data_IF_648424710717
#
_entry.id   IF_648424710717
#
_cell.length_a   1.000
_cell.length_b   1.000
_cell.length_c   1.000
_cell.angle_alpha   90.00
_cell.angle_beta   90.00
_cell.angle_gamma   90.00
#
_symmetry.space_group_name_H-M   'P 1'
#
loop_
_entity.id
_entity.type
_entity.pdbx_description
1 polymer ?
#
# COMPACT_ATOMS: atom_id res chain seq x y z
N UNK A 1 7.02 -22.27 -7.89
CA UNK A 1 7.00 -20.73 -7.73
C UNK A 1 6.50 -19.77 -8.18
N UNK A 2 5.45 -18.82 -7.54
CA UNK A 2 4.48 -18.08 -7.83
C UNK A 2 5.83 -16.78 -8.30
N UNK A 3 5.30 -16.59 -9.76
CA UNK A 3 5.85 -15.41 -10.36
C UNK A 3 5.00 -14.08 -10.60
N UNK A 4 3.96 -14.41 -10.18
CA UNK A 4 3.05 -13.39 -10.73
C UNK A 4 3.47 -12.12 -10.47
N UNK A 5 4.08 -12.00 -9.28
CA UNK A 5 4.55 -10.89 -8.70
C UNK A 5 5.93 -9.77 -9.59
N UNK A 6 6.64 -10.57 -10.27
CA UNK A 6 7.90 -10.49 -11.11
C UNK A 6 7.75 -9.26 -11.58
N UNK A 7 6.77 -8.67 -11.95
CA UNK A 7 6.63 -7.94 -13.00
C UNK A 7 7.06 -6.18 -12.24
N UNK A 8 6.39 -6.77 -10.69
CA UNK A 8 6.20 -5.70 -9.89
C UNK A 8 7.47 -5.09 -9.00
N UNK A 9 8.63 -5.83 -9.19
CA UNK A 9 9.60 -6.09 -8.82
C UNK A 9 10.98 -4.84 -9.16
N UNK A 10 11.66 -4.66 -8.46
CA UNK A 10 12.86 -3.68 -8.83
C UNK A 10 12.25 -2.84 -9.48
N UNK A 11 11.05 -1.64 -8.85
CA UNK A 11 11.31 -0.78 -9.09
C UNK A 11 11.55 0.43 -8.66
N UNK A 12 11.96 1.46 -9.07
CA UNK A 12 13.01 2.41 -8.12
C UNK A 12 11.53 3.64 -7.73
N UNK A 13 11.81 4.04 -6.33
CA UNK A 13 11.28 4.93 -6.07
C UNK A 13 10.93 6.52 -6.36
N UNK A 14 10.14 6.80 -6.79
CA UNK A 14 9.92 8.26 -7.13
C UNK A 14 8.57 8.64 -6.10
N UNK A 15 8.64 9.97 -5.59
CA UNK A 15 7.68 10.83 -5.17
C UNK A 15 6.43 11.03 -5.86
N UNK A 16 6.52 10.83 -7.30
CA UNK A 16 5.23 11.27 -7.96
C UNK A 16 4.71 10.06 -8.83
N UNK A 17 5.65 8.85 -9.25
CA UNK A 17 5.01 7.54 -10.28
C UNK A 17 5.25 6.41 -9.51
N UNK A 18 6.33 6.22 -8.66
CA UNK A 18 6.57 4.92 -8.20
C UNK A 18 7.00 5.35 -6.42
N UNK A 19 5.74 4.99 -5.56
CA UNK A 19 5.28 4.91 -4.53
C UNK A 19 4.80 3.75 -3.74
N UNK A 20 4.48 3.60 -2.69
CA UNK A 20 4.07 2.30 -2.08
C UNK A 20 2.77 2.61 -2.31
N UNK A 21 2.08 3.23 -2.69
CA UNK A 21 0.77 3.13 -2.57
C UNK A 21 0.52 3.14 -4.45
N UNK A 22 1.60 3.64 -5.59
CA UNK A 22 1.39 3.30 -6.85
C UNK A 22 1.63 1.89 -6.93
N UNK A 23 2.45 1.21 -6.55
CA UNK A 23 2.43 -0.16 -6.54
C UNK A 23 1.66 -1.01 -6.26
N UNK A 24 0.69 -0.32 -4.89
CA UNK A 24 -0.71 -1.68 -4.67
C UNK A 24 -1.36 -1.05 -5.58
N UNK A 25 -1.57 -0.06 -6.00
CA UNK A 25 -2.95 0.32 -7.27
C UNK A 25 -2.79 -0.69 -8.48
N UNK A 26 -1.36 -0.35 -8.88
CA UNK A 26 -1.18 -1.08 -9.79
C UNK A 26 -1.09 -2.88 -9.72
N UNK A 27 -1.01 -3.66 -8.83
CA UNK A 27 -1.48 -5.08 -8.60
C UNK A 27 -2.75 -5.13 -8.42
N UNK A 28 -3.66 -3.63 -7.51
CA UNK A 28 -4.95 -4.53 -8.01
C UNK A 28 -5.58 -4.32 -9.01
N UNK A 29 -5.14 -2.96 -10.03
CA UNK A 29 -5.75 -3.11 -11.28
C UNK A 29 -5.45 -4.55 -12.32
N UNK A 30 -3.90 -4.49 -12.33
CA UNK A 30 -3.97 -5.77 -13.25
C UNK A 30 -4.52 -7.08 -12.70
N UNK A 31 -4.21 -7.28 -10.91
CA UNK A 31 -4.42 -8.94 -10.97
C UNK A 31 -5.68 -8.72 -10.49
N UNK A 32 -6.30 -8.26 -9.67
CA UNK A 32 -7.77 -7.89 -9.31
C UNK A 32 -8.62 -7.27 -10.19
N UNK A 33 -8.29 -6.58 -11.64
CA UNK A 33 -9.20 -5.85 -11.83
C UNK A 33 -9.72 -4.73 -10.90
N UNK A 34 -9.26 -4.64 -10.15
CA UNK A 34 -10.43 -3.33 -8.84
C UNK A 34 -9.07 -1.93 -9.45
N UNK A 35 -9.98 -0.78 -9.35
CA UNK A 35 -9.78 0.80 -9.22
C UNK A 35 -9.91 1.32 -8.42
N UNK A 36 -10.36 0.36 -6.87
CA UNK A 36 -10.48 0.90 -5.49
C UNK A 36 -9.35 2.26 -5.08
N UNK A 37 -8.08 2.29 -5.98
CA UNK A 37 -7.64 3.18 -5.16
C UNK A 37 -7.36 4.59 -5.92
N UNK A 38 -8.60 4.61 -6.74
CA UNK A 38 -8.80 5.59 -7.50
C UNK A 38 -9.55 6.77 -6.25
N UNK A 39 -10.30 6.30 -6.02
CA UNK A 39 -11.13 6.76 -4.41
C UNK A 39 -10.43 7.70 -3.52
N UNK A 40 -8.96 7.00 -3.23
CA UNK A 40 -7.72 7.48 -2.39
C UNK A 40 -7.11 8.66 -2.97
N UNK A 41 -7.13 8.87 -4.44
CA UNK A 41 -6.41 10.20 -4.90
C UNK A 41 -7.88 11.23 -4.72
N UNK A 42 -8.51 11.15 -5.25
CA UNK A 42 -9.65 11.72 -4.96
C UNK A 42 -9.38 12.30 -3.52
N UNK A 43 -10.01 11.50 -2.57
CA UNK A 43 -9.60 11.95 -1.41
C UNK A 43 -8.54 12.52 -0.56
N UNK A 44 -7.80 12.12 -0.87
CA UNK A 44 -6.36 13.18 -0.91
C UNK A 44 -6.23 14.54 -2.25
N UNK A 45 -7.15 14.96 -2.72
CA UNK A 45 -7.20 15.92 -3.68
C UNK A 45 -5.96 16.04 -4.79
N UNK A 46 -6.09 14.54 -5.33
CA UNK A 46 -4.61 15.10 -6.55
C UNK A 46 -5.37 13.92 -7.82
N UNK A 47 -6.13 15.01 -8.29
CA UNK A 47 -6.64 14.17 -9.85
C UNK A 47 -5.67 13.48 -10.79
N UNK A 48 -6.21 12.93 -11.29
CA UNK A 48 -5.87 11.80 -12.31
C UNK A 48 -4.65 10.72 -11.34
N UNK A 49 -4.27 10.84 -9.83
CA UNK A 49 -4.00 9.79 -9.47
C UNK A 49 -2.49 9.71 -9.40
N UNK A 50 -2.02 11.09 -9.75
CA UNK A 50 -0.85 11.19 -9.38
C UNK A 50 -0.19 12.72 -9.46
N UNK A 51 0.76 12.64 -7.75
CA UNK A 51 1.42 14.02 -7.08
C UNK A 51 1.75 14.88 -8.29
N UNK A 52 1.43 15.78 -8.28
CA UNK A 52 1.98 17.14 -9.26
C UNK A 52 3.26 17.18 -8.59
N UNK A 53 2.85 17.49 -7.36
CA UNK A 53 4.06 18.63 -6.69
C UNK A 53 4.79 17.54 -5.76
N UNK A 54 5.67 16.09 -6.25
CA UNK A 54 6.35 15.41 -5.31
C UNK A 54 6.40 15.16 -3.71
N UNK A 55 6.71 16.33 -3.26
CA UNK A 55 6.80 16.30 -1.77
C UNK A 55 5.50 17.22 -1.09
N UNK A 56 4.60 17.74 -1.48
CA UNK A 56 3.84 19.04 -1.03
C UNK A 56 2.57 17.66 -0.03
N UNK A 57 2.15 16.49 -1.69
CA UNK A 57 1.04 15.56 -1.47
C UNK A 57 1.58 14.92 0.34
N UNK A 58 2.44 14.69 0.50
CA UNK A 58 3.63 13.82 1.84
C UNK A 58 2.51 14.01 2.74
N UNK A 59 2.20 15.34 3.58
CA UNK A 59 2.05 15.97 4.54
C UNK A 59 0.29 15.49 4.60
N UNK A 60 -0.03 15.33 3.55
CA UNK A 60 -1.80 14.62 3.29
C UNK A 60 -2.04 12.97 3.56
N UNK A 61 -0.62 12.47 3.93
CA UNK A 61 -0.46 10.99 3.33
C UNK A 61 -0.16 10.51 5.52
N UNK A 62 -0.83 10.91 5.94
CA UNK A 62 -1.14 10.93 7.58
C UNK A 62 -1.93 8.96 7.67
N UNK A 63 -0.97 8.48 8.76
CA UNK A 63 -2.13 7.35 9.40
C UNK A 63 -3.25 7.47 9.68
N UNK A 64 -4.06 8.64 10.50
CA UNK A 64 -5.50 8.89 10.69
C UNK A 64 -5.90 8.86 9.45
N UNK A 65 -5.60 10.32 8.46
CA UNK A 65 -6.18 10.20 7.05
C UNK A 65 -6.53 8.66 6.01
N UNK A 66 -5.33 8.13 6.33
CA UNK A 66 -5.38 6.74 5.51
C UNK A 66 -6.25 6.21 5.76
N UNK A 67 -6.48 5.91 7.30
CA UNK A 67 -7.31 4.91 8.09
C UNK A 67 -8.93 5.31 7.98
N UNK A 68 -8.81 7.15 7.79
CA UNK A 68 -10.58 7.35 7.97
C UNK A 68 -11.06 7.02 6.37
N UNK A 69 -10.08 7.14 5.63
CA UNK A 69 -10.60 6.95 4.14
C UNK A 69 -10.50 4.89 4.06
N UNK A 70 -10.07 4.24 4.63
CA UNK A 70 -9.77 3.52 4.68
C UNK A 70 -11.55 2.46 5.48
N UNK A 71 -11.64 2.85 6.43
CA UNK A 71 -12.94 2.98 7.18
C UNK A 71 -14.11 2.89 6.20
N UNK A 72 -14.52 3.26 4.76
CA UNK A 72 -15.20 3.58 4.44
C UNK A 72 -15.54 2.76 3.18
N UNK A 73 -14.25 2.12 2.82
CA UNK A 73 -14.21 1.27 1.86
C UNK A 73 -13.87 -0.43 2.06
N UNK A 74 -13.22 -0.38 2.75
CA UNK A 74 -12.50 -1.93 3.09
C UNK A 74 -12.64 -1.76 5.24
N UNK A 75 -12.70 -3.56 5.27
CA UNK A 75 -12.96 -3.93 6.67
C UNK A 75 -11.68 -4.18 7.06
N UNK A 76 -11.42 -3.70 8.73
CA UNK A 76 -10.14 -3.87 9.59
C UNK A 76 -9.73 -5.05 9.84
N UNK A 77 -8.68 -5.79 9.53
CA UNK A 77 -8.51 -6.68 9.85
C UNK A 77 -7.29 -7.09 11.05
N UNK A 78 -7.46 -8.26 11.78
CA UNK A 78 -6.71 -8.70 12.81
C UNK A 78 -5.39 -9.43 11.85
N UNK A 79 -4.40 -8.84 12.65
CA UNK A 79 -2.43 -9.83 12.24
C UNK A 79 -2.92 -10.85 12.15
N UNK A 80 -3.79 -11.53 12.61
CA UNK A 80 -3.61 -13.12 13.09
C UNK A 80 -4.42 -13.83 11.91
N UNK A 81 -5.72 -12.78 11.53
CA UNK A 81 -6.03 -13.20 9.77
C UNK A 81 -5.79 -12.81 8.57
N UNK A 82 -4.31 -12.32 8.53
CA UNK A 82 -3.82 -11.67 7.21
C UNK A 82 -3.83 -13.15 6.16
N UNK A 83 -4.70 -12.65 4.71
CA UNK A 83 -5.01 -12.75 3.64
C UNK A 83 -4.09 -12.00 2.32
N UNK A 84 -4.17 -12.87 1.10
CA UNK A 84 -3.59 -12.35 -0.03
C UNK A 84 -4.15 -10.88 -0.30
N UNK A 85 -3.82 -10.13 -0.76
CA UNK A 85 -4.16 -8.68 -1.17
C UNK A 85 -5.11 -7.92 0.17
N UNK A 86 -4.65 -8.15 1.33
CA UNK A 86 -4.71 -7.44 2.53
C UNK A 86 -3.98 -5.92 2.48
N UNK A 87 -3.99 -5.10 2.94
CA UNK A 87 -3.32 -4.18 2.94
C UNK A 87 -3.01 -3.78 3.88
N UNK A 88 -1.37 -3.66 4.23
CA UNK A 88 -0.72 -3.04 5.41
C UNK A 88 -0.73 -1.52 5.73
N UNK A 89 -1.26 -1.09 6.63
CA UNK A 89 -0.58 0.52 7.01
C UNK A 89 0.39 0.70 8.22
N UNK A 90 1.68 0.84 7.89
CA UNK A 90 2.83 0.85 8.51
C UNK A 90 2.64 2.40 8.86
N UNK A 91 3.53 2.45 10.58
CA UNK A 91 3.85 3.74 11.09
C UNK A 91 4.34 4.33 10.34
N UNK A 92 5.83 3.53 9.81
CA UNK A 92 7.54 3.76 9.85
C UNK A 92 7.12 4.45 8.72
N UNK A 93 7.33 5.60 8.31
CA UNK A 93 7.60 7.07 7.23
C UNK A 93 9.16 7.23 6.89
N UNK A 94 10.10 7.91 6.23
CA UNK A 94 10.80 8.45 6.55
C UNK A 94 10.57 10.57 6.55
N UNK A 95 10.66 10.96 5.00
CA UNK A 95 9.73 12.12 4.75
C UNK A 95 8.43 12.09 4.51
N UNK A 96 7.86 10.59 4.67
CA UNK A 96 5.95 10.59 4.44
C UNK A 96 5.91 9.77 5.87
N UNK A 97 4.81 10.05 6.37
CA UNK A 97 4.79 9.55 7.90
C UNK A 97 4.06 8.32 7.99
N UNK A 98 3.74 7.64 6.50
CA UNK A 98 2.97 6.51 6.57
C UNK A 98 3.64 5.77 5.37
N UNK A 99 3.35 4.14 5.85
CA UNK A 99 4.03 3.35 4.54
C UNK A 99 3.12 2.00 4.27
N UNK A 100 2.88 2.02 2.92
CA UNK A 100 1.75 1.05 2.18
C UNK A 100 2.71 -0.46 1.98
N UNK A 101 1.84 -1.45 2.49
CA UNK A 101 2.78 -3.05 2.31
C UNK A 101 1.27 -3.90 1.93
N UNK A 102 1.54 -4.67 0.94
CA UNK A 102 0.51 -5.40 0.43
C UNK A 102 1.08 -7.03 0.49
N UNK A 103 0.37 -7.61 1.58
CA UNK A 103 0.46 -9.08 1.96
C UNK A 103 0.87 -9.88 0.74
N UNK A 104 1.55 -11.35 0.85
CA UNK A 104 1.02 -12.29 -0.12
C UNK A 104 0.66 -13.42 0.54
N UNK A 105 1.65 -14.03 0.99
CA UNK A 105 1.45 -15.30 1.78
C UNK A 105 2.77 -15.72 2.66
N UNK A 106 2.73 -16.57 3.23
CA UNK A 106 3.59 -16.91 4.09
C UNK A 106 4.27 -16.20 4.82
N UNK A 107 3.91 -15.23 5.79
CA UNK A 107 4.54 -14.29 6.54
C UNK A 107 5.17 -13.23 5.28
N UNK A 108 5.02 -13.20 4.19
CA UNK A 108 5.87 -12.02 3.48
C UNK A 108 4.74 -10.85 2.93
N UNK A 109 5.15 -9.83 2.50
CA UNK A 109 4.77 -8.53 1.63
C UNK A 109 5.64 -7.99 1.09
N UNK A 110 4.78 -7.10 -0.38
CA UNK A 110 5.52 -6.57 -1.25
C UNK A 110 5.35 -5.48 -0.79
N UNK A 111 6.01 -4.41 -0.91
CA UNK A 111 6.73 -2.62 -0.96
C UNK A 111 7.60 -1.74 -1.35
N UNK A 112 7.00 -0.75 -1.44
CA UNK A 112 8.23 -0.23 -1.80
C UNK A 112 8.33 1.08 -1.31
N UNK A 113 9.70 0.61 -0.19
CA UNK A 113 10.16 1.62 0.48
C UNK A 113 11.06 3.09 -0.12
N UNK A 114 10.38 4.21 0.62
CA UNK A 114 11.19 5.42 0.22
C UNK A 114 12.82 5.24 0.10
N UNK A 115 12.90 5.71 -1.41
CA UNK A 115 14.46 6.03 -1.33
C UNK A 115 15.20 4.51 -2.21
N UNK A 116 14.45 3.60 -1.93
CA UNK A 116 14.56 2.19 -2.26
C UNK A 116 13.89 1.61 -3.49
N UNK A 117 13.74 -0.03 -3.57
CA UNK A 117 12.89 -0.50 -4.56
C UNK A 117 12.24 -1.26 -4.34
N UNK A 118 11.05 -1.94 -4.77
CA UNK A 118 10.38 -2.51 -4.83
C UNK A 118 10.87 -4.10 -4.54
N UNK A 119 10.29 -4.84 -3.34
CA UNK A 119 10.31 -6.20 -2.90
C UNK A 119 9.58 -6.80 -2.33
N UNK A 120 9.94 -8.39 -2.19
CA UNK A 120 9.48 -8.91 -1.33
C UNK A 120 10.01 -9.07 0.06
N UNK A 121 9.76 -8.52 1.38
CA UNK A 121 10.08 -8.92 2.34
C UNK A 121 9.35 -9.52 3.34
N UNK A 122 10.49 -10.21 4.12
CA UNK A 122 9.43 -11.23 5.30
C UNK A 122 8.68 -10.05 6.86
N UNK A 123 7.39 -10.45 6.88
CA UNK A 123 7.10 -9.54 8.08
C UNK A 123 7.30 -9.92 9.41
N UNK A 124 8.44 -9.00 9.82
CA UNK A 124 9.42 -9.32 11.30
C UNK A 124 8.71 -9.12 12.15
N UNK A 125 9.17 -9.10 12.94
CA UNK A 125 8.86 -8.56 14.28
C UNK A 125 8.88 -7.33 14.49
N UNK A 126 10.31 -6.66 13.48
CA UNK A 126 10.02 -5.55 14.01
C UNK A 126 9.20 -4.69 12.86
N UNK A 127 8.72 -4.96 11.72
CA UNK A 127 7.68 -5.07 10.84
C UNK A 127 6.88 -4.88 11.27
N UNK A 128 6.06 -6.29 12.00
CA UNK A 128 4.74 -6.37 12.89
C UNK A 128 4.93 -5.22 14.10
N UNK A 129 6.02 -4.55 14.51
CA UNK A 129 5.95 -3.38 15.75
C UNK A 129 5.35 -2.33 15.17
N UNK A 130 5.74 -2.12 13.60
CA UNK A 130 5.35 -1.22 12.64
C UNK A 130 3.97 -1.33 12.34
N UNK A 131 3.12 -1.54 12.58
CA UNK A 131 1.97 -1.72 12.17
C UNK A 131 0.97 -0.85 12.38
N UNK A 132 -0.03 0.35 12.18
CA UNK A 132 -0.73 0.46 11.74
C UNK A 132 -2.27 -0.05 12.12
N UNK A 133 -2.92 -0.82 11.32
CA UNK A 133 -3.78 -1.59 10.92
C UNK A 133 -3.56 -2.45 9.15
N UNK A 134 -4.82 -2.89 9.31
CA UNK A 134 -4.30 -3.78 7.95
C UNK A 134 -6.19 -3.86 7.57
N UNK A 135 -6.04 -3.46 6.56
CA UNK A 135 -6.92 -3.55 5.71
C UNK A 135 -7.52 -4.19 4.51
N UNK A 136 -8.60 -5.06 4.37
CA UNK A 136 -8.92 -5.95 3.41
C UNK A 136 -10.39 -4.80 3.20
N UNK A 137 -10.31 -4.78 1.33
CA UNK A 137 -11.41 -4.25 0.80
C UNK A 137 -12.59 -4.65 0.34
N UNK A 138 -13.77 -4.37 0.69
CA UNK A 138 -14.91 -4.95 0.56
C UNK A 138 -15.19 -5.40 -0.67
N UNK A 139 -15.53 -6.47 -1.28
CA UNK A 139 -16.03 -6.77 -2.45
C UNK A 139 -15.12 -7.48 -3.83
N UNK A 140 -14.03 -7.36 -3.01
CA UNK A 140 -12.66 -8.36 -3.50
C UNK A 140 -12.66 -9.34 -3.43
N UNK A 141 -12.62 -10.52 -4.38
CA UNK A 141 -12.71 -12.02 -4.82
C UNK A 141 -11.59 -12.38 -4.38
N UNK A 142 -10.72 -13.10 -3.58
CA UNK A 142 -9.65 -13.46 -3.36
C UNK A 142 -9.98 -15.59 -3.95
#
# INVERSE_FOLDING_TARGET
>A
MDLRYNKYLGLNHNYTENNCITLIDSIYKNELNSNVFDGLWEYLDLPGGKPKDGRKWMKRFSVDSLETWASTVATKVNLTDLQEYDVIIFKSGRLVPTHFGLYLWANKFIHLPEGGFSHIDVLTQEWRDQIASIWRWNGINT
#
